data_IF_536848129847
#
_entry.id   IF_536848129847
#
_cell.length_a   1.000
_cell.length_b   1.000
_cell.length_c   1.000
_cell.angle_alpha   90.00
_cell.angle_beta   90.00
_cell.angle_gamma   90.00
#
_symmetry.space_group_name_H-M   'P 1'
#
loop_
_entity.id
_entity.type
_entity.pdbx_description
1 polymer ?
#
# COMPACT_ATOMS: atom_id res chain seq x y z
N UNK A 1 -2.91 8.52 -4.71
CA UNK A 1 -3.81 8.18 -3.73
C UNK A 1 -4.17 6.91 -2.83
N UNK A 2 -4.17 5.82 -3.83
CA UNK A 2 -4.14 4.52 -3.07
C UNK A 2 -2.94 4.05 -2.39
N UNK A 3 -1.68 4.11 -2.91
CA UNK A 3 -0.68 3.92 -2.04
C UNK A 3 -0.31 4.80 -1.13
N UNK A 4 -0.85 5.73 -0.88
CA UNK A 4 -0.69 6.87 0.49
C UNK A 4 -2.19 6.35 1.43
N UNK A 5 -2.99 6.20 1.34
CA UNK A 5 -3.97 5.02 1.98
C UNK A 5 -3.38 3.75 2.22
N UNK A 6 -2.59 3.40 1.80
CA UNK A 6 -2.16 1.81 2.16
C UNK A 6 -0.85 2.40 3.34
N UNK A 7 0.02 3.86 2.91
CA UNK A 7 0.95 3.80 3.83
C UNK A 7 0.37 4.44 4.96
N UNK A 8 -0.20 5.12 5.08
CA UNK A 8 -0.94 5.77 6.84
C UNK A 8 -1.69 4.43 7.57
N UNK A 9 -2.21 3.35 6.78
CA UNK A 9 -2.85 2.51 7.63
C UNK A 9 -2.44 0.84 8.17
N UNK A 10 -0.71 1.33 7.57
CA UNK A 10 0.03 -0.10 7.76
C UNK A 10 0.42 0.16 9.23
N UNK A 11 0.54 0.97 9.74
CA UNK A 11 0.45 0.23 10.91
C UNK A 11 -0.42 -0.41 12.03
N UNK A 12 -1.43 -0.11 11.44
CA UNK A 12 -2.68 -0.79 11.69
C UNK A 12 -3.34 -2.30 11.26
N UNK A 13 -3.00 -2.39 10.22
CA UNK A 13 -3.40 -3.58 8.42
C UNK A 13 -1.98 -3.85 8.03
N UNK A 14 -2.05 -5.13 7.91
CA UNK A 14 -1.08 -5.85 6.78
C UNK A 14 -1.26 -4.98 5.53
N UNK A 15 -0.18 -4.91 4.66
CA UNK A 15 -0.20 -4.00 3.37
C UNK A 15 -0.44 -4.88 2.62
N UNK A 16 -0.70 -6.20 2.47
CA UNK A 16 -1.34 -6.82 1.69
C UNK A 16 -3.03 -6.86 1.27
N UNK A 17 -3.26 -6.97 2.81
CA UNK A 17 -4.72 -7.06 3.08
C UNK A 17 -5.06 -5.43 2.35
N UNK A 18 -4.52 -4.46 3.02
CA UNK A 18 -4.74 -3.08 2.52
C UNK A 18 -5.00 -3.04 0.50
N UNK A 19 -3.68 -3.75 0.38
CA UNK A 19 -3.53 -3.91 -1.33
C UNK A 19 -4.87 -4.30 -1.85
N UNK A 20 -5.43 -5.41 -0.97
CA UNK A 20 -6.56 -6.60 -1.92
C UNK A 20 -7.77 -5.41 -1.91
N UNK A 21 -7.93 -4.68 -0.54
CA UNK A 21 -9.11 -4.02 -0.23
C UNK A 21 -9.46 -2.65 -1.16
N UNK A 22 -8.08 -2.35 -1.89
CA UNK A 22 -7.77 -0.90 -2.35
C UNK A 22 -7.52 -1.09 -3.85
N UNK A 23 -8.05 -2.48 -4.29
CA UNK A 23 -7.73 -3.49 -5.63
C UNK A 23 -6.50 -2.18 -5.87
N UNK A 24 -5.15 -2.54 -5.28
CA UNK A 24 -3.69 -2.78 -6.16
C UNK A 24 -2.82 -3.30 -6.11
N UNK A 25 -1.42 -3.56 -6.35
CA UNK A 25 -1.08 -5.03 -6.68
C UNK A 25 0.38 -4.36 -5.05
N UNK A 26 1.00 -5.70 -4.27
CA UNK A 26 2.07 -5.03 -3.24
C UNK A 26 3.01 -4.37 -3.84
N UNK A 27 3.65 -5.18 -4.74
CA UNK A 27 4.70 -5.02 -5.49
C UNK A 27 4.64 -3.47 -6.16
N UNK A 28 3.71 -3.30 -6.44
CA UNK A 28 3.47 -1.91 -6.81
C UNK A 28 3.75 -0.49 -6.01
N UNK A 29 3.04 -1.06 -4.42
CA UNK A 29 3.10 -0.39 -3.46
C UNK A 29 4.53 -0.27 -2.72
N UNK A 30 5.44 -1.20 -2.67
CA UNK A 30 6.95 -1.02 -2.65
C UNK A 30 7.88 -0.57 -3.71
N UNK A 31 6.93 -0.40 -4.78
CA UNK A 31 7.76 0.40 -6.09
C UNK A 31 7.90 1.95 -5.70
N UNK A 32 6.53 2.34 -5.79
CA UNK A 32 6.01 3.69 -5.46
C UNK A 32 6.71 4.05 -3.96
N UNK A 33 6.93 3.40 -3.06
CA UNK A 33 7.33 3.43 -1.66
C UNK A 33 8.76 3.37 -1.66
N UNK A 34 9.83 3.10 -2.73
CA UNK A 34 10.79 3.50 -2.99
C UNK A 34 11.64 4.24 -4.01
N UNK A 35 10.33 5.06 -4.51
CA UNK A 35 10.85 5.93 -5.45
C UNK A 35 11.51 7.04 -4.24
N UNK A 36 12.91 8.11 -5.01
CA UNK A 36 13.85 8.96 -4.16
C UNK A 36 12.67 10.49 -3.64
#
# INVERSE_FOLDING_TARGET
MRFRLVDAAKKDFPVARLCKVLDVSPSGYFAWKNRP
#
